data_IF_816772580125
#
_entry.id   IF_816772580125
#
_cell.length_a   1.000
_cell.length_b   1.000
_cell.length_c   1.000
_cell.angle_alpha   90.00
_cell.angle_beta   90.00
_cell.angle_gamma   90.00
#
_symmetry.space_group_name_H-M   'P 1'
#
loop_
_entity.id
_entity.type
_entity.pdbx_description
1 polymer ?
#
# COMPACT_ATOMS: atom_id res chain seq x y z
N UNK A 1 -7.65 -6.42 -7.52
CA UNK A 1 -6.66 -5.80 -7.89
C UNK A 1 -4.99 -5.57 -6.87
N UNK A 2 -4.32 -5.54 -7.53
CA UNK A 2 -3.04 -5.91 -6.97
C UNK A 2 -2.47 -4.98 -7.32
N UNK A 3 -1.12 -4.24 -6.44
CA UNK A 3 -0.66 -3.01 -6.61
C UNK A 3 0.61 -3.18 -6.36
N UNK A 4 1.70 -2.88 -6.93
CA UNK A 4 3.18 -2.78 -7.04
C UNK A 4 3.94 -1.85 -7.36
N UNK A 5 4.96 -1.36 -6.94
CA UNK A 5 5.81 -0.52 -6.93
C UNK A 5 7.34 -0.93 -7.43
N UNK A 6 7.74 0.07 -8.96
CA UNK A 6 8.87 -0.36 -9.57
C UNK A 6 10.27 -0.19 -8.83
N UNK A 7 11.34 -0.73 -9.41
CA UNK A 7 12.54 -0.34 -8.53
C UNK A 7 12.93 1.17 -9.35
N UNK A 8 12.46 1.47 -10.66
CA UNK A 8 12.41 3.14 -10.37
C UNK A 8 12.06 3.80 -10.02
N UNK A 9 10.77 4.09 -9.78
CA UNK A 9 9.96 4.78 -8.43
C UNK A 9 10.70 5.00 -7.15
N UNK A 10 11.61 3.56 -6.79
CA UNK A 10 12.14 4.22 -5.52
C UNK A 10 13.48 4.62 -5.90
N UNK A 11 13.96 5.00 -6.88
CA UNK A 11 15.39 5.49 -7.17
C UNK A 11 14.88 6.97 -7.09
N UNK A 12 13.93 7.20 -7.40
CA UNK A 12 13.24 8.92 -8.08
C UNK A 12 12.77 9.04 -7.02
N UNK A 13 12.48 7.88 -5.65
CA UNK A 13 11.80 8.64 -4.10
C UNK A 13 13.00 8.79 -3.40
N UNK A 14 14.19 8.13 -3.58
CA UNK A 14 15.34 8.22 -2.74
C UNK A 14 16.20 9.67 -3.18
N UNK A 15 15.82 9.56 -4.27
CA UNK A 15 16.99 11.09 -5.19
C UNK A 15 15.71 12.15 -4.13
N UNK A 16 14.49 12.08 -4.05
CA UNK A 16 13.98 13.27 -3.98
C UNK A 16 13.82 13.14 -2.02
N UNK A 17 14.67 13.02 -1.38
CA UNK A 17 14.53 12.97 -0.03
C UNK A 17 15.69 13.34 0.46
N UNK A 18 16.45 12.65 -0.47
CA UNK A 18 17.92 13.19 -0.07
C UNK A 18 18.35 14.52 -0.61
N UNK A 19 17.89 14.78 -2.00
CA UNK A 19 18.19 16.12 -2.38
C UNK A 19 17.30 17.09 -2.44
N UNK A 20 16.09 16.78 -2.02
CA UNK A 20 15.33 18.01 -1.51
C UNK A 20 14.37 17.93 -0.34
N UNK A 21 14.97 16.97 0.49
CA UNK A 21 14.50 16.95 1.77
C UNK A 21 12.98 16.85 1.64
N UNK A 22 12.17 15.91 0.96
CA UNK A 22 11.24 15.53 0.97
C UNK A 22 10.82 14.73 2.19
N UNK A 23 9.97 14.72 3.39
CA UNK A 23 9.67 13.04 4.05
C UNK A 23 9.35 11.83 3.41
N UNK A 24 9.38 10.77 3.67
CA UNK A 24 9.35 9.87 3.41
C UNK A 24 7.52 9.80 3.13
N UNK A 25 6.71 10.04 4.40
CA UNK A 25 5.50 9.79 4.29
C UNK A 25 4.45 10.74 3.59
N UNK A 26 5.07 11.61 2.70
CA UNK A 26 4.95 12.78 1.99
C UNK A 26 4.55 11.67 0.48
N UNK A 27 6.03 11.04 0.16
CA UNK A 27 6.08 10.07 -0.89
C UNK A 27 5.01 9.31 -0.52
N UNK A 28 5.21 8.90 0.60
CA UNK A 28 4.43 7.70 -0.04
C UNK A 28 2.70 7.77 0.36
N UNK A 29 2.58 8.97 0.99
CA UNK A 29 1.13 9.52 0.74
C UNK A 29 0.83 9.51 -0.90
N UNK A 30 1.34 10.15 -1.67
CA UNK A 30 1.13 10.68 -3.16
C UNK A 30 1.73 9.75 -4.22
N UNK A 31 2.26 8.50 -3.81
CA UNK A 31 2.30 7.17 -4.16
C UNK A 31 1.04 6.69 -4.37
N UNK A 32 0.54 6.23 -3.04
CA UNK A 32 -0.96 5.42 -2.99
C UNK A 32 -1.87 6.14 -3.18
N UNK A 33 -2.09 7.39 -2.81
CA UNK A 33 -3.33 7.83 -3.30
C UNK A 33 -3.37 8.34 -4.99
N UNK A 34 -2.33 8.05 -5.76
CA UNK A 34 -2.33 8.18 -7.12
C UNK A 34 -2.54 7.09 -7.94
N UNK A 35 -2.12 5.91 -7.12
CA UNK A 35 -2.69 4.53 -7.74
C UNK A 35 -4.13 4.64 -7.68
N UNK A 36 -4.34 4.94 -6.92
CA UNK A 36 -6.80 5.00 -6.59
C UNK A 36 -6.84 6.10 -7.62
N UNK A 37 -6.55 7.32 -7.32
CA UNK A 37 -6.94 8.60 -8.02
C UNK A 37 -6.68 8.40 -9.84
N UNK A 38 -5.64 7.69 -10.22
CA UNK A 38 -5.28 7.39 -11.34
C UNK A 38 -5.97 6.23 -12.20
N UNK A 39 -6.34 5.49 -11.64
CA UNK A 39 -7.70 4.27 -12.04
C UNK A 39 -8.72 4.23 -11.63
N UNK A 40 -9.51 5.28 -10.94
CA UNK A 40 -10.76 5.87 -10.92
C UNK A 40 -11.85 5.73 -12.24
N UNK A 41 -11.14 5.81 -13.28
CA UNK A 41 -11.60 5.73 -14.77
C UNK A 41 -11.96 4.41 -15.41
N UNK A 42 -11.50 3.67 -14.68
CA UNK A 42 -11.67 1.84 -14.79
C UNK A 42 -12.07 1.14 -13.89
N UNK A 43 -11.91 1.92 -12.65
CA UNK A 43 -12.56 0.85 -11.70
C UNK A 43 -13.69 1.64 -10.55
N UNK A 44 -15.02 1.20 -10.16
CA UNK A 44 -15.52 1.70 -9.36
C UNK A 44 -15.30 1.04 -8.36
N UNK A 45 -15.02 1.85 -7.54
CA UNK A 45 -14.48 1.51 -6.29
C UNK A 45 -15.33 0.83 -4.79
N UNK A 46 -16.38 1.30 -5.20
CA UNK A 46 -17.84 1.41 -4.37
C UNK A 46 -17.81 -0.12 -4.51
N UNK A 47 -18.02 -0.84 -3.19
CA UNK A 47 -18.42 -1.71 -3.31
C UNK A 47 -17.00 -2.83 -3.96
N UNK A 48 -16.34 -2.37 -4.77
CA UNK A 48 -15.51 -3.39 -4.78
C UNK A 48 -14.68 -4.55 -4.01
N UNK A 49 -14.30 -5.69 -4.20
CA UNK A 49 -13.59 -5.87 -3.46
C UNK A 49 -12.18 -6.13 -4.04
N UNK A 50 -11.22 -5.40 -2.57
CA UNK A 50 -9.96 -5.25 -3.77
C UNK A 50 -8.99 -5.62 -2.52
N UNK A 51 -7.79 -6.48 -3.10
CA UNK A 51 -6.62 -7.38 -2.96
C UNK A 51 -5.49 -6.66 -3.12
N UNK A 52 -4.51 -5.81 -1.85
CA UNK A 52 -3.34 -4.99 -1.63
C UNK A 52 -2.45 -6.04 -1.19
N UNK A 53 -1.57 -6.56 -2.33
CA UNK A 53 -0.18 -7.25 -1.90
C UNK A 53 0.86 -5.63 -1.53
N UNK A 54 1.61 -6.19 -0.30
CA UNK A 54 2.36 -4.92 0.33
C UNK A 54 3.09 -6.27 0.44
N UNK A 55 4.69 -5.52 0.31
CA UNK A 55 6.10 -6.09 1.07
C UNK A 55 6.06 -4.71 2.49
N UNK A 56 7.36 -5.69 3.15
CA UNK A 56 7.57 -4.76 4.50
C UNK A 56 8.98 -3.97 4.21
N UNK A 57 9.60 -3.90 2.72
CA UNK A 57 10.35 -3.41 2.56
C UNK A 57 10.22 -1.37 2.27
N UNK A 58 10.95 -0.72 1.74
CA UNK A 58 10.37 1.22 1.74
C UNK A 58 9.21 1.23 0.63
N UNK A 59 9.00 0.00 0.64
CA UNK A 59 7.20 0.15 -0.22
C UNK A 59 5.72 0.07 0.06
N UNK A 60 6.28 -1.29 1.17
CA UNK A 60 4.74 -1.07 2.10
C UNK A 60 3.82 -0.02 2.74
N UNK A 61 4.42 0.95 2.89
CA UNK A 61 3.45 2.11 3.20
C UNK A 61 2.58 2.44 2.18
N UNK A 62 3.38 2.27 0.66
CA UNK A 62 2.56 2.56 -0.47
C UNK A 62 1.35 1.92 -0.26
N UNK A 63 1.52 0.78 -0.02
CA UNK A 63 0.13 -0.15 0.13
C UNK A 63 -0.57 0.39 1.08
N UNK A 64 -0.54 0.57 2.00
CA UNK A 64 -1.19 0.93 3.59
C UNK A 64 -1.89 2.11 2.74
N UNK A 65 -1.24 3.50 2.13
CA UNK A 65 -2.12 4.42 1.62
C UNK A 65 -3.22 3.87 1.01
N UNK A 66 -2.84 3.10 -0.49
CA UNK A 66 -3.75 3.10 -1.51
C UNK A 66 -4.87 1.91 -0.85
N UNK A 67 -4.83 1.34 0.28
CA UNK A 67 -5.52 0.66 1.24
C UNK A 67 -6.63 1.71 1.29
N UNK A 68 -5.98 2.79 2.51
CA UNK A 68 -7.08 4.08 2.29
C UNK A 68 -7.81 4.76 1.98
N UNK A 69 -7.39 5.16 0.62
CA UNK A 69 -8.03 5.93 -0.52
C UNK A 69 -8.82 4.77 -0.98
N UNK A 70 -8.52 3.46 -1.05
CA UNK A 70 -9.66 2.59 -1.82
C UNK A 70 -11.24 2.20 -1.24
N UNK A 71 -10.45 2.23 0.59
CA UNK A 71 -11.56 1.96 1.69
C UNK A 71 -12.42 3.81 1.52
N UNK A 72 -11.81 4.34 1.54
CA UNK A 72 -12.25 5.70 1.18
C UNK A 72 -13.47 6.19 0.38
N UNK A 73 -12.91 4.91 -0.37
CA UNK A 73 -14.28 5.20 -1.39
C UNK A 73 -15.21 4.36 -1.83
N UNK A 74 -15.08 3.50 -0.74
CA UNK A 74 -16.33 2.53 -0.53
C UNK A 74 -15.95 0.84 -0.58
N UNK A 75 -14.71 0.54 -1.21
CA UNK A 75 -14.33 -0.74 -1.46
C UNK A 75 -13.76 -1.36 -0.52
N UNK A 76 -14.13 -2.60 -0.29
CA UNK A 76 -13.80 -3.82 0.71
C UNK A 76 -12.37 -3.93 0.59
N UNK A 77 -11.58 -3.66 1.55
CA UNK A 77 -9.97 -3.94 0.88
C UNK A 77 -9.36 -4.89 2.17
N UNK A 78 -8.57 -5.88 2.15
CA UNK A 78 -7.91 -7.13 1.94
C UNK A 78 -6.38 -6.46 2.05
N UNK A 79 -5.55 -6.15 2.61
CA UNK A 79 -4.03 -6.40 2.57
C UNK A 79 -3.34 -7.62 3.16
N UNK A 80 -2.48 -8.31 2.06
CA UNK A 80 -1.84 -9.06 2.19
C UNK A 80 -0.26 -8.97 2.46
N UNK A 81 0.23 -9.33 4.01
CA UNK A 81 1.81 -8.44 3.94
C UNK A 81 2.68 -9.64 3.48
N UNK A 82 3.47 -9.43 2.83
CA UNK A 82 4.62 -10.27 2.81
C UNK A 82 6.23 -9.74 3.55
N UNK A 83 6.43 -10.63 4.27
CA UNK A 83 8.00 -10.22 4.99
C UNK A 83 7.62 -9.93 6.47
N UNK A 84 8.77 -9.70 7.15
CA UNK A 84 8.60 -9.28 8.07
C UNK A 84 8.76 -7.64 8.79
N UNK A 85 7.15 -7.28 9.53
CA UNK A 85 6.92 -6.12 10.13
C UNK A 85 7.67 -5.38 11.05
N UNK A 86 9.47 -6.25 11.42
CA UNK A 86 10.18 -5.58 12.14
C UNK A 86 11.17 -4.41 11.11
N UNK A 87 11.15 -5.13 10.03
CA UNK A 87 11.56 -4.57 8.84
C UNK A 87 11.39 -2.91 8.40
N UNK A 88 10.05 -2.91 8.44
CA UNK A 88 9.06 -1.91 8.25
C UNK A 88 10.14 -0.40 8.74
N UNK A 89 9.89 0.55 7.47
CA UNK A 89 9.88 2.08 7.86
C UNK A 89 9.20 2.56 9.25
N UNK A 90 9.63 3.67 9.78
CA UNK A 90 8.39 4.14 10.84
C UNK A 90 7.50 4.58 9.98
N UNK A 91 7.76 5.31 8.74
CA UNK A 91 6.52 5.92 8.37
C UNK A 91 5.76 4.54 7.72
N UNK A 92 6.03 3.58 7.04
CA UNK A 92 5.21 2.31 7.06
C UNK A 92 4.89 2.20 8.19
N UNK A 93 5.04 2.01 9.28
CA UNK A 93 4.27 1.69 10.53
C UNK A 93 3.49 2.68 10.88
N UNK A 94 3.53 3.80 11.29
CA UNK A 94 2.27 4.54 11.29
C UNK A 94 1.23 4.35 10.14
N UNK A 95 1.32 4.21 8.77
CA UNK A 95 0.65 3.86 8.15
C UNK A 95 -0.22 2.63 8.44
N UNK A 96 0.49 1.13 8.55
CA UNK A 96 -0.13 0.85 8.82
C UNK A 96 -0.96 0.53 10.12
N UNK A 97 -0.31 1.34 11.18
CA UNK A 97 -1.50 2.05 12.46
C UNK A 97 -2.86 2.10 11.53
N UNK A 98 -2.56 3.11 11.41
CA UNK A 98 -4.06 4.27 10.34
C UNK A 98 -4.82 2.96 9.95
N UNK A 99 -4.35 2.20 8.80
CA UNK A 99 -5.40 1.10 8.43
C UNK A 99 -5.82 0.23 9.45
N UNK A 100 -5.26 -0.52 10.45
CA UNK A 100 -5.52 -1.05 11.43
C UNK A 100 -7.07 -0.25 12.54
N UNK A 101 -6.54 1.28 12.35
CA UNK A 101 -7.47 1.51 13.07
C UNK A 101 -9.32 2.00 11.66
N UNK A 102 -8.92 1.43 10.91
CA UNK A 102 -9.81 1.88 9.87
C UNK A 102 -10.75 0.39 9.76
N UNK A 103 -10.33 -0.50 10.32
CA UNK A 103 -10.14 -1.95 10.30
C UNK A 103 -10.49 -2.91 8.90
N UNK A 104 -9.03 -2.12 8.36
CA UNK A 104 -8.76 -2.65 7.39
C UNK A 104 -8.25 -4.66 7.38
N UNK A 105 -8.87 -5.38 7.34
CA UNK A 105 -7.91 -6.85 7.56
C UNK A 105 -6.01 -6.91 6.93
N UNK A 106 -5.49 -6.62 7.51
CA UNK A 106 -4.11 -7.30 7.28
C UNK A 106 -3.57 -8.70 7.63
N UNK A 107 -3.11 -9.95 6.64
CA UNK A 107 -3.63 -11.21 6.68
C UNK A 107 -1.68 -10.82 6.26
N UNK A 108 -0.79 -11.34 7.36
CA UNK A 108 0.83 -11.74 6.64
C UNK A 108 0.75 -13.11 6.33
N UNK A 109 1.85 -13.42 5.17
CA UNK A 109 2.02 -14.64 4.40
C UNK A 109 3.08 -14.45 4.28
N UNK A 110 4.05 -15.64 4.22
CA UNK A 110 5.24 -15.71 3.73
C UNK A 110 5.87 -15.46 2.10
N UNK A 111 4.82 -16.43 1.84
CA UNK A 111 4.91 -16.53 0.51
C UNK A 111 4.04 -15.98 -0.68
N UNK A 112 4.09 -15.90 -2.04
CA UNK A 112 3.07 -14.88 -2.39
C UNK A 112 2.04 -16.24 -3.06
N UNK A 113 1.78 -17.22 -3.18
CA UNK A 113 1.11 -18.47 -3.10
C UNK A 113 0.36 -18.65 -2.07
N UNK A 114 1.07 -18.20 -0.83
CA UNK A 114 -0.40 -17.93 0.36
C UNK A 114 -1.51 -16.90 0.38
N UNK A 115 -1.50 -16.37 -0.47
CA UNK A 115 -2.21 -15.41 -0.88
C UNK A 115 -3.58 -15.80 -2.01
N UNK A 116 -2.99 -17.07 -2.76
CA UNK A 116 -4.25 -17.22 -3.57
C UNK A 116 -5.39 -17.32 -2.95
N UNK A 117 -5.28 -18.27 -1.76
CA UNK A 117 -6.73 -18.18 -1.15
C UNK A 117 -7.82 -17.29 -1.10
N UNK A 118 -7.30 -16.27 -1.09
CA UNK A 118 -7.64 -14.84 -0.80
C UNK A 118 -8.00 -14.04 -2.20
N UNK A 119 -7.74 -14.47 -3.43
CA UNK A 119 -7.83 -13.75 -5.20
C UNK A 119 -8.68 -14.37 -5.36
N UNK A 120 -9.89 -13.73 -5.89
CA UNK A 120 -10.64 -14.97 -6.75
C UNK A 120 -10.78 -13.68 -7.88
#
# INVERSE_FOLDING_TARGET
>A
MILTKTEESRLLDSMAMKEYGIPEMVLMENAGSSVVRLTEKYVDWDGAFTVILCGTGNNGGDGFVAARYAAGRGARVLVLLMGNEAHMSESSKQYRHVIDKMGIPVIPISRAEEGAPYIH
#
